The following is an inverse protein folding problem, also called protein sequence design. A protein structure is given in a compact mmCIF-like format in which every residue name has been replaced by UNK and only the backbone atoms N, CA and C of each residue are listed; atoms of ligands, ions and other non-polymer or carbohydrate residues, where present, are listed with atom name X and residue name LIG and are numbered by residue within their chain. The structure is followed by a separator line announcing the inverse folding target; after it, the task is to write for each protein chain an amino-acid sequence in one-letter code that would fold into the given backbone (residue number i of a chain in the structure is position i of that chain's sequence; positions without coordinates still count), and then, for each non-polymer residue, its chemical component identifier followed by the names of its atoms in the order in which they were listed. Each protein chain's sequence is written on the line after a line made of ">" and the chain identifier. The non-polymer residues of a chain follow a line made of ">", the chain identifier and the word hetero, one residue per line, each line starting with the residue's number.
data_IF_267475513356
#
_entry.id   IF_267475513356
#
_cell.length_a   1.000
_cell.length_b   1.000
_cell.length_c   1.000
_cell.angle_alpha   90.00
_cell.angle_beta   90.00
_cell.angle_gamma   90.00
#
_symmetry.space_group_name_H-M   'P 1'
#
loop_
_entity.id
_entity.type
_entity.pdbx_description
1 polymer ?
#
# COMPACT_ATOMS: atom_id res chain seq x y z
N UNK A 1 -15.46 1.03 6.56
CA UNK A 1 -14.78 0.39 7.50
C UNK A 1 -14.31 -1.42 6.89
N UNK A 2 -13.05 -1.51 7.89
CA UNK A 2 -12.70 -2.76 7.12
C UNK A 2 -11.91 -3.58 8.33
N UNK A 3 -12.62 -5.09 8.58
CA UNK A 3 -11.96 -5.74 9.96
C UNK A 3 -11.38 -6.51 9.41
N UNK A 4 -10.41 -7.54 10.44
CA UNK A 4 -9.56 -8.25 10.26
C UNK A 4 -9.72 -9.33 11.76
N UNK A 5 -9.52 -10.73 11.12
CA UNK A 5 -10.13 -11.38 12.39
C UNK A 5 -9.06 -12.60 12.02
N UNK A 6 -8.11 -12.83 13.03
CA UNK A 6 -7.86 -12.79 14.19
C UNK A 6 -6.62 -11.83 14.02
N UNK A 7 -6.72 -10.38 14.91
CA UNK A 7 -5.76 -9.67 14.46
C UNK A 7 -4.16 -9.88 15.27
N UNK A 8 -4.45 -11.10 16.39
CA UNK A 8 -3.38 -11.41 17.22
C UNK A 8 -3.24 -12.86 17.57
N UNK A 9 -2.36 -13.53 16.90
CA UNK A 9 -2.31 -14.91 17.59
C UNK A 9 -0.71 -15.63 17.86
N UNK A 10 -1.25 -16.61 18.94
CA UNK A 10 0.04 -17.13 19.17
C UNK A 10 0.37 -18.29 18.29
N UNK A 11 2.24 -18.20 18.08
CA UNK A 11 2.32 -18.85 17.27
C UNK A 11 2.97 -20.51 17.86
N UNK A 12 2.37 -21.42 17.78
CA UNK A 12 2.47 -22.77 18.64
C UNK A 12 3.15 -23.85 17.86
N UNK A 13 3.85 -24.81 18.01
CA UNK A 13 4.39 -25.73 17.48
C UNK A 13 2.87 -26.46 16.78
N UNK A 14 1.66 -26.20 17.39
CA UNK A 14 0.44 -27.32 16.70
C UNK A 14 -0.38 -26.63 15.68
N UNK A 15 -1.61 -26.79 15.72
CA UNK A 15 -2.56 -25.80 15.15
C UNK A 15 -1.99 -24.29 15.23
N UNK A 16 -2.35 -23.92 13.54
CA UNK A 16 -2.47 -22.50 13.50
C UNK A 16 -3.33 -21.71 12.60
N UNK A 17 -4.15 -20.93 13.62
CA UNK A 17 -5.11 -20.12 12.49
C UNK A 17 -3.98 -19.58 11.53
N UNK A 18 -4.63 -18.99 10.78
CA UNK A 18 -3.94 -18.31 8.85
C UNK A 18 -5.52 -17.76 7.93
N UNK A 19 -5.42 -16.53 8.25
CA UNK A 19 -4.15 -15.78 7.83
C UNK A 19 -4.27 -14.79 9.42
N UNK A 20 -2.97 -14.13 9.95
CA UNK A 20 -2.88 -13.27 10.98
C UNK A 20 -2.49 -12.01 10.77
N UNK A 21 -2.72 -10.63 11.45
CA UNK A 21 -1.96 -9.84 11.30
C UNK A 21 -0.68 -9.40 11.71
N UNK A 22 -0.42 -10.62 13.19
CA UNK A 22 0.18 -10.53 14.29
C UNK A 22 0.53 -11.98 15.20
N UNK A 23 2.23 -12.30 14.67
CA UNK A 23 2.37 -13.59 15.33
C UNK A 23 2.90 -13.09 16.67
N UNK A 24 2.75 -14.04 17.61
CA UNK A 24 3.78 -13.84 18.88
C UNK A 24 3.84 -15.08 19.48
N UNK A 25 4.98 -15.28 20.20
CA UNK A 25 5.50 -16.16 21.62
C UNK A 25 5.53 -15.43 22.54
N UNK A 26 6.15 -15.96 23.86
CA UNK A 26 6.11 -15.34 25.04
C UNK A 26 7.60 -14.40 25.07
N UNK A 27 8.26 -14.29 23.89
CA UNK A 27 9.17 -13.18 23.85
C UNK A 27 9.84 -12.63 22.55
N UNK A 28 8.73 -13.00 21.87
CA UNK A 28 8.55 -12.02 20.32
C UNK A 28 7.09 -11.75 19.76
N UNK A 29 7.27 -10.80 19.05
CA UNK A 29 6.13 -10.42 18.25
C UNK A 29 6.70 -10.10 16.70
N UNK A 30 6.00 -10.66 15.82
CA UNK A 30 6.19 -10.75 14.08
C UNK A 30 4.77 -10.03 13.33
N UNK A 31 4.92 -8.86 12.95
CA UNK A 31 4.26 -7.96 11.74
C UNK A 31 4.24 -9.02 10.99
N UNK A 32 2.51 -9.39 10.20
CA UNK A 32 2.85 -10.02 8.78
C UNK A 32 2.70 -8.99 7.57
N UNK A 33 2.60 -9.61 6.71
CA UNK A 33 2.37 -8.78 5.43
C UNK A 33 1.11 -8.11 5.00
N UNK A 34 0.00 -9.01 5.99
CA UNK A 34 -1.23 -8.38 6.55
C UNK A 34 -1.59 -7.07 7.14
N UNK A 35 -0.67 -7.13 8.48
CA UNK A 35 -0.13 -6.18 9.22
C UNK A 35 0.28 -5.07 8.39
N UNK A 36 0.94 -5.01 7.37
CA UNK A 36 1.65 -3.52 7.03
C UNK A 36 0.88 -3.23 6.02
N UNK A 37 0.01 -4.03 5.25
CA UNK A 37 -0.85 -3.87 4.56
C UNK A 37 -2.07 -2.64 4.95
N UNK A 38 -2.74 -3.44 6.31
CA UNK A 38 -3.72 -2.62 7.08
C UNK A 38 -2.90 -1.21 7.81
N UNK A 39 -1.78 -1.49 8.13
CA UNK A 39 -1.20 -0.18 8.62
C UNK A 39 -0.72 0.98 7.41
N UNK A 40 -0.94 0.56 6.23
CA UNK A 40 -0.65 1.20 4.55
C UNK A 40 -1.97 2.66 4.48
N UNK A 41 -2.79 1.42 4.86
CA UNK A 41 -4.17 2.00 4.30
C UNK A 41 -4.76 2.64 5.59
N UNK A 42 -4.25 2.61 6.91
CA UNK A 42 -5.10 2.99 7.84
C UNK A 42 -4.54 4.43 8.45
N UNK A 43 -2.98 4.35 8.11
CA UNK A 43 -2.41 5.16 8.37
C UNK A 43 -2.51 6.61 6.93
N UNK A 44 -2.83 6.28 6.21
CA UNK A 44 -2.14 7.36 4.57
C UNK A 44 -4.10 7.75 4.33
N UNK A 45 -4.48 8.20 4.34
CA UNK A 45 -6.37 8.56 4.76
C UNK A 45 -6.06 9.83 4.50
N UNK A 46 -7.26 10.26 3.53
CA UNK A 46 -7.52 11.67 3.20
C UNK A 46 -8.88 12.16 3.51
N UNK A 47 -9.63 13.14 3.68
CA UNK A 47 -10.50 13.47 3.45
C UNK A 47 -11.57 13.75 2.38
N UNK A 48 -11.29 14.20 1.39
CA UNK A 48 -11.76 14.13 0.38
C UNK A 48 -11.20 12.80 -1.15
N UNK A 49 -11.94 12.18 -1.16
CA UNK A 49 -11.87 11.51 -2.33
C UNK A 49 -11.68 12.11 -4.17
N UNK A 50 -10.42 11.89 -4.56
CA UNK A 50 -10.18 12.71 -5.46
C UNK A 50 -10.48 11.31 -7.16
N UNK A 51 -10.78 11.65 -8.38
CA UNK A 51 -10.99 10.75 -9.04
C UNK A 51 -9.61 10.05 -9.90
N UNK A 52 -9.40 8.77 -10.20
CA UNK A 52 -8.44 8.58 -10.80
C UNK A 52 -8.91 7.19 -11.77
N UNK A 53 -8.38 7.71 -13.02
CA UNK A 53 -8.29 6.84 -14.05
C UNK A 53 -7.12 6.17 -15.10
N UNK A 54 -7.18 5.25 -15.36
CA UNK A 54 -6.58 4.96 -16.35
C UNK A 54 -7.25 4.20 -17.31
N UNK A 55 -7.05 4.73 -18.71
CA UNK A 55 -7.68 4.34 -20.37
C UNK A 55 -9.02 4.94 -20.19
N UNK A 56 -9.39 5.75 -19.38
CA UNK A 56 -10.77 7.11 -19.06
C UNK A 56 -11.63 5.64 -18.10
N UNK A 57 -11.03 4.60 -17.62
CA UNK A 57 -12.23 4.04 -16.50
C UNK A 57 -11.29 4.37 -15.13
N UNK A 58 -12.29 3.86 -14.43
CA UNK A 58 -11.68 3.71 -12.65
C UNK A 58 -10.81 3.01 -12.73
N UNK A 59 -9.52 2.46 -12.06
CA UNK A 59 -8.73 1.98 -12.01
C UNK A 59 -8.82 0.84 -10.99
N UNK A 60 -9.39 -0.29 -11.21
CA UNK A 60 -10.49 -1.50 -10.76
C UNK A 60 -9.77 -3.04 -10.90
N UNK A 61 -8.86 -2.95 -11.68
CA UNK A 61 -8.29 -4.42 -12.05
C UNK A 61 -9.05 -4.92 -13.48
N UNK A 62 -9.47 -4.19 -14.42
CA UNK A 62 -9.70 -4.36 -15.69
C UNK A 62 -8.78 -4.87 -16.48
N UNK A 63 -9.42 -5.62 -17.51
CA UNK A 63 -9.04 -6.68 -18.31
C UNK A 63 -7.02 -6.07 -19.05
N UNK A 64 -8.00 -4.59 -19.79
CA UNK A 64 -7.19 -3.45 -20.12
C UNK A 64 -6.09 -2.99 -18.87
N UNK A 65 -5.91 -2.91 -17.36
CA UNK A 65 -4.84 -2.39 -16.78
C UNK A 65 -4.48 -3.45 -16.16
N UNK A 66 -3.63 -4.55 -16.37
CA UNK A 66 -3.22 -5.10 -15.85
C UNK A 66 -2.87 -5.91 -14.77
N UNK A 67 -4.00 -5.66 -14.04
CA UNK A 67 -4.74 -6.26 -12.40
C UNK A 67 -3.99 -5.29 -11.61
N UNK A 68 -3.70 -4.07 -11.72
CA UNK A 68 -3.70 -2.80 -11.25
C UNK A 68 -5.17 -2.77 -10.35
N UNK A 69 -5.50 -2.25 -9.05
CA UNK A 69 -6.43 -1.44 -8.32
C UNK A 69 -5.36 -0.33 -7.88
N UNK A 70 -6.60 0.74 -8.36
CA UNK A 70 -5.55 2.33 -7.60
C UNK A 70 -6.88 3.08 -6.87
N UNK A 71 -6.67 4.10 -5.86
CA UNK A 71 -6.91 5.15 -5.54
C UNK A 71 -6.54 6.23 -4.87
N UNK A 72 -7.16 7.61 -5.09
CA UNK A 72 -6.24 8.74 -5.06
C UNK A 72 -7.37 9.60 -3.46
N UNK A 73 -6.61 10.15 -2.93
CA UNK A 73 -7.63 11.46 -2.18
C UNK A 73 -7.20 12.14 -1.55
N UNK A 74 -7.31 13.99 -1.59
CA UNK A 74 -6.85 14.69 -1.16
C UNK A 74 -7.13 14.41 0.93
N UNK A 75 -5.91 15.39 1.68
CA UNK A 75 -5.66 15.48 2.83
C UNK A 75 -5.79 16.70 2.90
N UNK A 76 -6.51 17.42 3.53
CA UNK A 76 -6.81 18.83 4.21
C UNK A 76 -5.98 19.48 4.84
N UNK A 77 -5.82 18.96 5.83
CA UNK A 77 -4.43 18.64 6.79
C UNK A 77 -3.39 19.00 6.83
N UNK A 78 -3.22 18.02 5.86
CA UNK A 78 -1.45 17.37 5.74
C UNK A 78 -1.04 18.84 4.42
N UNK A 79 -2.36 18.75 3.62
CA UNK A 79 -2.36 19.37 2.06
C UNK A 79 -1.62 18.54 0.96
N UNK A 80 -1.59 16.89 1.19
CA UNK A 80 -1.02 15.96 0.32
C UNK A 80 -2.17 15.34 -0.17
N UNK A 81 -1.74 15.12 -1.68
CA UNK A 81 -2.34 13.97 -2.54
C UNK A 81 -1.57 12.73 -1.91
N UNK A 82 -2.82 11.83 -1.63
CA UNK A 82 -2.17 10.24 -1.60
C UNK A 82 -2.73 9.42 -2.67
N UNK A 83 -2.03 8.76 -3.18
CA UNK A 83 -2.10 7.80 -4.41
C UNK A 83 -1.99 6.34 -3.65
N UNK A 84 -3.22 5.10 -3.52
CA UNK A 84 -2.74 4.00 -3.29
C UNK A 84 -2.54 3.22 -4.24
N UNK A 85 -1.87 2.32 -4.49
CA UNK A 85 -1.95 1.33 -5.98
C UNK A 85 -1.49 -0.15 -5.56
N UNK A 86 -2.23 -0.61 -5.75
CA UNK A 86 -1.88 -2.13 -5.61
C UNK A 86 -1.82 -3.15 -7.37
N UNK A 87 -0.49 -3.64 -6.79
CA UNK A 87 -0.56 -4.50 -8.59
C UNK A 87 -0.87 -6.05 -7.75
N UNK A 88 -1.79 -6.17 -8.36
CA UNK A 88 -2.13 -7.90 -8.18
C UNK A 88 -1.16 -8.89 -9.43
N UNK A 89 -0.77 -8.21 -10.49
CA UNK A 89 0.14 -8.95 -11.37
C UNK A 89 1.50 -9.70 -10.69
N UNK A 90 1.64 -10.62 -11.65
CA UNK A 90 3.17 -11.33 -10.83
C UNK A 90 4.16 -10.44 -12.00
N UNK A 91 4.12 -8.98 -12.33
CA UNK A 91 5.05 -8.94 -13.04
C UNK A 91 4.86 -6.99 -12.53
N UNK A 92 6.40 -6.60 -12.77
CA UNK A 92 6.42 -5.50 -12.39
C UNK A 92 5.60 -4.38 -12.91
N UNK A 93 5.18 -2.91 -12.77
CA UNK A 93 4.39 -2.19 -13.75
C UNK A 93 5.64 -0.64 -13.82
N UNK A 94 5.71 -0.22 -14.34
CA UNK A 94 5.85 1.21 -14.56
C UNK A 94 4.98 1.99 -14.73
N UNK A 95 4.59 2.98 -13.81
CA UNK A 95 3.01 3.95 -13.81
C UNK A 95 3.99 5.21 -13.89
N UNK A 96 3.18 6.05 -14.77
CA UNK A 96 3.28 7.67 -14.71
C UNK A 96 2.02 8.34 -13.96
N UNK A 97 1.51 9.40 -13.57
CA UNK A 97 0.84 9.54 -12.73
C UNK A 97 0.65 11.11 -13.66
N UNK A 98 -0.54 11.56 -14.06
CA UNK A 98 -0.87 12.81 -14.48
C UNK A 98 -1.92 13.55 -13.47
N UNK A 99 -1.43 14.59 -12.86
CA UNK A 99 -2.23 15.32 -11.80
C UNK A 99 -2.87 16.45 -12.99
N UNK A 100 -4.57 16.52 -13.02
CA UNK A 100 -5.23 17.36 -13.79
C UNK A 100 -5.81 18.36 -12.35
N UNK A 101 -5.48 19.53 -13.16
CA UNK A 101 -6.95 20.16 -12.43
C UNK A 101 -6.12 20.99 -10.91
N UNK A 102 -4.73 20.79 -10.92
CA UNK A 102 -3.84 21.18 -9.96
C UNK A 102 -4.01 22.65 -10.32
N UNK A 103 -4.43 23.83 -9.45
CA UNK A 103 -4.55 25.43 -9.29
C UNK A 103 -3.18 25.66 -10.05
N UNK A 104 -3.05 26.89 -10.99
CA UNK A 104 -1.75 26.85 -11.81
C UNK A 104 -0.65 27.90 -10.40
N UNK A 105 -0.97 28.10 -9.59
CA UNK A 105 0.50 28.43 -8.79
C UNK A 105 0.14 27.17 -7.59
N UNK A 106 -0.11 26.13 -7.87
CA UNK A 106 0.27 24.96 -7.32
C UNK A 106 1.00 24.05 -7.70
N UNK A 107 2.43 23.63 -7.34
CA UNK A 107 3.20 22.51 -7.77
C UNK A 107 3.46 21.32 -6.49
N UNK A 108 3.76 20.64 -7.17
CA UNK A 108 4.01 19.26 -6.39
C UNK A 108 5.79 19.27 -6.27
N UNK A 109 6.15 19.13 -4.99
CA UNK A 109 7.18 19.85 -5.09
C UNK A 109 8.50 18.54 -4.11
N UNK A 110 7.64 17.98 -3.60
CA UNK A 110 8.31 16.60 -2.67
C UNK A 110 6.93 15.47 -2.46
N UNK A 111 8.03 14.07 -2.94
CA UNK A 111 6.90 13.61 -2.74
C UNK A 111 7.62 12.40 -1.55
N UNK A 112 6.84 11.15 -1.23
CA UNK A 112 7.31 9.32 -0.77
C UNK A 112 6.63 8.63 -1.47
N UNK A 113 7.39 7.71 -1.28
CA UNK A 113 6.64 6.32 -1.75
C UNK A 113 7.22 5.27 -0.88
N UNK A 114 5.79 4.90 -0.55
CA UNK A 114 6.03 3.61 0.82
C UNK A 114 5.72 2.35 -0.16
N UNK A 115 6.23 1.56 -0.16
CA UNK A 115 6.16 -0.29 -0.92
C UNK A 115 6.52 -1.12 -0.41
N UNK A 116 5.27 -1.55 -0.20
CA UNK A 116 5.40 -3.36 0.11
C UNK A 116 5.41 -4.36 -1.09
N UNK A 117 6.68 -5.16 -1.06
CA UNK A 117 6.77 -5.92 -2.32
C UNK A 117 7.39 -7.04 -1.88
N UNK A 118 7.00 -8.29 -2.78
CA UNK A 118 7.63 -9.65 -2.51
C UNK A 118 8.19 -10.29 -4.06
N UNK A 119 8.92 -10.59 -4.54
CA UNK A 119 8.96 -10.88 -5.63
C UNK A 119 8.88 -12.90 -5.55
N UNK A 120 8.41 -13.35 -4.28
CA UNK A 120 8.10 -14.59 -3.36
C UNK A 120 6.87 -15.07 -3.13
N UNK A 121 5.90 -14.64 -3.89
CA UNK A 121 4.24 -15.11 -2.96
C UNK A 121 3.95 -15.41 -1.70
N UNK A 122 4.79 -16.64 -1.54
CA UNK A 122 4.75 -17.52 -0.63
C UNK A 122 5.47 -16.69 0.85
N UNK A 123 6.41 -15.85 0.61
CA UNK A 123 7.58 -15.45 1.67
C UNK A 123 6.63 -15.02 2.78
N UNK A 124 6.99 -14.84 4.23
CA UNK A 124 5.97 -14.72 5.38
C UNK A 124 7.23 -14.53 6.17
N UNK A 125 7.13 -13.02 7.14
CA UNK A 125 7.67 -12.74 8.20
C UNK A 125 7.77 -13.84 9.21
N UNK A 126 8.72 -14.90 10.04
CA UNK A 126 8.98 -15.45 10.82
C UNK A 126 9.04 -14.77 12.28
N UNK A 127 9.03 -15.52 13.58
CA UNK A 127 9.78 -15.54 14.83
C UNK A 127 11.11 -15.24 14.88
N UNK A 128 11.76 -15.64 14.04
CA UNK A 128 13.48 -16.00 13.47
C UNK A 128 13.64 -14.89 12.67
N UNK A 129 13.21 -14.98 11.42
CA UNK A 129 13.17 -13.51 10.42
C UNK A 129 11.99 -12.91 10.37
N UNK A 130 12.00 -11.82 11.14
CA UNK A 130 10.88 -10.70 11.32
C UNK A 130 10.82 -10.01 10.37
N UNK A 131 11.35 -9.27 9.41
CA UNK A 131 11.57 -8.17 8.87
C UNK A 131 12.00 -8.95 7.02
N UNK A 132 11.65 -9.76 6.77
CA UNK A 132 11.40 -10.60 5.41
C UNK A 132 10.75 -9.58 4.06
N UNK A 133 9.91 -9.08 5.00
CA UNK A 133 8.69 -8.61 4.36
C UNK A 133 8.64 -7.57 5.16
N UNK A 134 9.07 -6.21 4.64
CA UNK A 134 8.12 -4.91 5.36
C UNK A 134 8.35 -3.42 4.58
N UNK A 135 7.77 -2.43 4.63
CA UNK A 135 7.68 -1.67 3.85
C UNK A 135 8.91 -0.93 3.29
N UNK A 136 9.41 -0.18 2.14
CA UNK A 136 10.12 0.36 2.19
C UNK A 136 9.56 2.04 1.39
N UNK A 137 10.68 3.08 2.09
CA UNK A 137 10.15 4.24 2.02
C UNK A 137 11.22 4.84 1.15
N UNK A 138 10.77 5.44 0.29
CA UNK A 138 12.03 6.76 -0.25
C UNK A 138 11.33 7.91 -1.08
N UNK A 139 12.20 9.07 -1.45
CA UNK A 139 11.83 9.80 -1.97
C UNK A 139 11.49 9.83 -3.57
N UNK A 140 10.44 10.60 -3.77
CA UNK A 140 10.39 10.73 -5.25
C UNK A 140 10.16 12.17 -5.94
N UNK A 141 10.66 12.02 -6.98
CA UNK A 141 10.69 13.43 -7.20
C UNK A 141 9.65 13.68 -8.31
N UNK A 142 9.40 14.88 -8.45
CA UNK A 142 8.21 15.61 -9.56
C UNK A 142 9.02 16.36 -11.41
N UNK A 143 8.54 15.89 -12.18
CA UNK A 143 8.85 16.53 -13.43
C UNK A 143 7.55 17.24 -13.95
N UNK A 144 7.51 18.37 -13.35
CA UNK A 144 6.24 19.45 -13.60
C UNK A 144 5.24 18.70 -13.15
N UNK A 145 4.25 18.60 -13.72
CA UNK A 145 3.06 18.37 -13.57
C UNK A 145 3.10 16.05 -13.74
N UNK A 146 3.75 16.00 -13.85
CA UNK A 146 3.55 14.36 -14.00
C UNK A 146 4.79 13.44 -13.11
N UNK A 147 4.68 12.55 -12.63
CA UNK A 147 5.39 11.65 -11.63
C UNK A 147 5.83 10.77 -12.63
#
# INVERSE_FOLDING_TARGET
>A
MATYAPPLFARTEGWQWRPDMIWFDNLHAVRTSSYYVQQLFSRNKGNQVLPLTMNQKPVAGNDDQYGLFASAVWDNDTREIIVKVVNTSGQPQKLAFNFDGLPPQERLTNGTCIQLRSNEPRLENTLEQSNLIQPDEFPIQFSGKTL
#
